data_IF_662126212711
#
_entry.id   IF_662126212711
#
_cell.length_a   1.000
_cell.length_b   1.000
_cell.length_c   1.000
_cell.angle_alpha   90.00
_cell.angle_beta   90.00
_cell.angle_gamma   90.00
#
_symmetry.space_group_name_H-M   'P 1'
#
loop_
_entity.id
_entity.type
_entity.pdbx_description
1 polymer ?
#
# COMPACT_ATOMS: atom_id res chain seq x y z
N UNK A 1 28.67 -4.27 -1.54
CA UNK A 1 28.28 -5.34 -1.59
C UNK A 1 27.24 -5.79 -0.28
N UNK A 2 26.19 -5.85 -0.67
CA UNK A 2 24.84 -5.96 0.37
C UNK A 2 24.20 -7.29 0.77
N UNK A 3 24.24 -7.63 1.75
CA UNK A 3 23.98 -9.34 2.01
C UNK A 3 22.35 -9.08 2.33
N UNK A 4 21.37 -9.11 1.77
CA UNK A 4 20.16 -9.49 2.36
C UNK A 4 19.93 -10.68 2.74
N UNK A 5 20.05 -11.20 4.00
CA UNK A 5 19.75 -12.83 4.33
C UNK A 5 18.34 -12.82 4.39
N UNK A 6 17.69 -13.75 3.69
CA UNK A 6 16.54 -13.96 3.60
C UNK A 6 16.00 -14.80 4.48
N UNK A 7 14.93 -14.73 5.01
CA UNK A 7 14.84 -15.94 6.29
C UNK A 7 13.49 -16.73 5.36
N UNK A 8 13.89 -18.05 5.45
CA UNK A 8 12.79 -18.77 4.64
C UNK A 8 11.42 -18.63 5.60
N UNK A 9 10.87 -17.74 4.69
CA UNK A 9 8.94 -17.59 5.50
C UNK A 9 8.33 -18.98 4.96
N UNK A 10 7.54 -19.61 5.48
CA UNK A 10 6.98 -21.03 4.82
C UNK A 10 5.69 -20.41 3.60
N UNK A 11 5.51 -21.57 2.98
CA UNK A 11 4.38 -21.50 2.09
C UNK A 11 3.03 -21.35 2.44
N UNK A 12 2.63 -20.11 2.67
CA UNK A 12 1.59 -19.60 2.79
C UNK A 12 1.05 -18.79 1.81
N UNK A 13 0.74 -19.63 0.65
CA UNK A 13 -0.93 -19.64 -0.58
C UNK A 13 -0.52 -18.35 -1.32
N UNK A 14 0.16 -16.92 -0.96
CA UNK A 14 -0.12 -15.90 -1.73
C UNK A 14 1.47 -15.11 -2.23
N UNK A 15 2.56 -15.54 -1.58
CA UNK A 15 3.94 -15.04 -2.20
C UNK A 15 4.46 -13.76 -1.93
N UNK A 16 3.60 -12.64 -1.04
CA UNK A 16 4.01 -11.27 -1.46
C UNK A 16 5.06 -11.40 -0.48
N UNK A 17 5.88 -9.91 -1.40
CA UNK A 17 6.98 -9.54 -1.38
C UNK A 17 7.02 -8.64 0.55
N UNK A 18 7.79 -9.10 1.30
CA UNK A 18 8.12 -8.25 2.93
C UNK A 18 7.79 -6.88 2.45
N UNK A 19 6.86 -6.16 3.19
CA UNK A 19 6.61 -4.61 3.63
C UNK A 19 8.44 -3.79 3.78
N UNK A 20 8.54 -2.94 3.28
CA UNK A 20 9.75 -2.15 3.21
C UNK A 20 9.33 -1.03 4.49
N UNK A 21 9.93 -0.73 4.98
CA UNK A 21 9.75 0.56 6.39
C UNK A 21 10.78 1.12 5.84
N UNK A 22 10.84 2.73 5.38
CA UNK A 22 11.36 3.48 4.87
C UNK A 22 12.01 4.32 6.46
N UNK A 23 12.87 3.95 6.85
CA UNK A 23 13.90 4.98 7.92
C UNK A 23 14.28 6.24 7.08
N UNK A 24 13.34 7.15 7.65
CA UNK A 24 13.77 8.67 7.11
C UNK A 24 14.87 9.20 7.85
N UNK A 25 15.87 9.46 7.62
CA UNK A 25 16.64 10.62 8.31
C UNK A 25 16.98 12.04 8.37
N UNK A 26 16.63 12.54 9.48
CA UNK A 26 16.85 14.32 9.12
C UNK A 26 18.29 14.88 8.98
N UNK A 27 18.01 15.40 6.98
CA UNK A 27 19.70 16.13 6.65
C UNK A 27 19.86 17.06 8.08
N UNK A 28 21.23 16.77 7.93
CA UNK A 28 22.34 17.45 9.71
C UNK A 28 21.79 19.07 9.15
N UNK A 29 21.77 19.32 8.00
CA UNK A 29 21.72 20.63 7.72
C UNK A 29 20.41 21.57 8.51
N UNK A 30 19.54 20.60 8.59
CA UNK A 30 17.86 21.56 8.75
C UNK A 30 18.12 21.59 10.12
N UNK A 31 17.83 22.74 10.53
CA UNK A 31 17.75 23.45 12.54
C UNK A 31 16.46 24.09 12.44
N UNK A 32 16.22 23.83 13.45
CA UNK A 32 14.69 23.81 13.92
C UNK A 32 13.41 22.66 14.20
N UNK A 33 12.09 23.26 14.10
CA UNK A 33 11.50 22.25 14.30
C UNK A 33 10.60 21.95 13.07
N UNK A 34 10.28 21.04 12.49
CA UNK A 34 9.80 19.87 11.52
C UNK A 34 8.64 21.00 10.78
N UNK A 35 7.72 21.55 11.37
CA UNK A 35 7.02 22.84 11.09
C UNK A 35 7.42 23.99 10.09
N UNK A 36 9.16 24.55 10.55
CA UNK A 36 9.40 25.54 10.29
C UNK A 36 10.59 24.96 9.20
N UNK A 37 10.54 23.32 9.00
CA UNK A 37 11.42 23.09 7.59
C UNK A 37 10.76 23.40 6.13
N UNK A 38 11.99 24.62 5.67
CA UNK A 38 11.78 24.82 3.85
C UNK A 38 10.79 23.51 3.55
N UNK A 39 9.64 24.43 2.55
CA UNK A 39 8.72 23.35 2.17
C UNK A 39 9.82 22.41 1.30
N UNK A 40 10.39 23.28 -0.07
CA UNK A 40 10.91 21.99 -0.89
C UNK A 40 11.64 20.90 -0.38
N UNK A 41 11.95 20.71 0.95
CA UNK A 41 13.09 20.09 1.58
C UNK A 41 11.67 18.91 1.86
N UNK A 42 10.84 19.25 2.69
CA UNK A 42 9.64 18.75 3.42
C UNK A 42 8.79 18.02 2.15
N UNK A 43 9.16 18.31 0.72
CA UNK A 43 8.69 17.47 -0.42
C UNK A 43 9.33 16.83 -0.73
N UNK A 44 10.70 16.67 -0.63
CA UNK A 44 11.74 15.87 -1.46
C UNK A 44 11.89 14.82 -0.10
N UNK A 45 12.06 15.16 1.20
CA UNK A 45 11.34 13.63 2.02
C UNK A 45 10.36 13.29 1.77
N UNK A 46 8.69 13.59 1.25
CA UNK A 46 7.69 12.94 1.49
C UNK A 46 8.04 12.03 -0.17
N UNK A 47 8.41 12.60 -1.09
CA UNK A 47 8.99 12.38 -2.31
C UNK A 47 9.67 10.67 -2.11
N UNK A 48 10.90 10.74 -1.20
CA UNK A 48 11.62 9.91 -0.51
C UNK A 48 10.96 8.92 -0.42
N UNK A 49 9.90 8.83 0.89
CA UNK A 49 9.58 7.98 1.74
C UNK A 49 8.18 7.34 1.15
N UNK A 50 7.56 8.40 -0.30
CA UNK A 50 6.90 7.52 -1.28
C UNK A 50 7.45 6.65 -2.06
N UNK A 51 8.55 7.16 -2.67
CA UNK A 51 9.39 5.80 -3.63
C UNK A 51 9.63 4.43 -3.44
N UNK A 52 9.80 4.50 -1.26
CA UNK A 52 10.18 3.00 -0.76
C UNK A 52 8.68 1.86 -0.51
N UNK A 53 7.90 3.28 0.31
CA UNK A 53 6.83 2.80 0.76
C UNK A 53 5.14 2.60 0.03
N UNK A 54 5.50 3.77 -1.33
CA UNK A 54 4.30 3.40 -2.38
C UNK A 54 4.07 2.30 -2.82
N UNK A 55 2.38 1.76 -2.83
CA UNK A 55 1.51 2.49 -2.48
C UNK A 55 1.71 2.76 -0.82
N UNK A 56 1.20 3.90 -0.25
CA UNK A 56 1.43 4.26 1.16
C UNK A 56 0.38 5.35 1.29
N UNK A 57 -0.37 5.04 2.89
CA UNK A 57 -1.48 6.48 2.86
C UNK A 57 -0.81 7.43 3.44
N UNK A 58 -1.12 8.72 3.52
CA UNK A 58 -0.98 9.90 3.71
C UNK A 58 -0.31 10.09 5.13
N UNK A 59 -1.03 9.52 6.41
CA UNK A 59 -1.10 9.26 7.42
C UNK A 59 0.49 8.44 7.62
N UNK A 60 0.85 7.72 7.25
CA UNK A 60 2.12 7.05 7.37
C UNK A 60 3.17 7.71 6.65
N UNK A 61 2.87 8.84 5.72
CA UNK A 61 4.10 9.48 5.32
C UNK A 61 4.53 10.36 6.26
N UNK A 62 3.04 10.87 6.52
CA UNK A 62 3.39 11.75 8.11
C UNK A 62 4.02 11.13 9.26
N UNK A 63 4.36 10.29 9.61
CA UNK A 63 4.32 9.47 10.68
C UNK A 63 5.97 9.21 10.51
N UNK A 64 6.05 8.88 8.94
CA UNK A 64 7.56 8.66 8.51
C UNK A 64 9.12 9.94 8.80
N UNK A 65 8.33 11.13 8.14
CA UNK A 65 8.84 12.43 8.39
C UNK A 65 8.83 12.78 9.95
N UNK A 66 7.17 12.98 10.74
CA UNK A 66 7.73 13.52 12.12
C UNK A 66 8.46 12.70 13.09
N UNK A 67 9.38 10.91 12.73
CA UNK A 67 9.73 10.29 13.65
C UNK A 67 11.17 10.30 12.82
N UNK A 68 11.37 10.94 11.81
CA UNK A 68 12.44 11.55 11.09
C UNK A 68 13.44 12.50 12.26
N UNK A 69 12.20 13.41 13.03
CA UNK A 69 12.71 14.66 14.01
C UNK A 69 12.40 14.10 15.29
N UNK A 70 12.03 12.36 15.62
CA UNK A 70 11.97 12.17 16.80
C UNK A 70 10.91 12.21 17.83
N UNK A 71 9.64 13.20 16.96
CA UNK A 71 8.64 13.09 17.71
C UNK A 71 7.90 12.57 17.49
N UNK A 72 7.08 12.30 19.04
CA UNK A 72 6.13 10.96 19.41
C UNK A 72 4.81 11.40 18.65
N UNK A 73 4.17 12.97 18.41
CA UNK A 73 2.73 13.16 18.05
C UNK A 73 2.81 13.72 17.09
N UNK A 74 1.94 14.09 16.02
CA UNK A 74 1.83 14.24 14.91
C UNK A 74 0.63 15.87 15.53
N UNK A 75 1.24 17.16 15.44
CA UNK A 75 0.16 18.17 16.20
C UNK A 75 -0.64 18.97 14.78
N UNK A 76 -1.25 19.52 14.48
CA UNK A 76 -1.67 20.21 13.22
C UNK A 76 -0.74 20.59 12.92
N UNK A 77 0.05 21.79 13.47
CA UNK A 77 1.19 22.43 12.33
C UNK A 77 2.17 21.40 11.38
N UNK A 78 2.20 20.26 11.90
CA UNK A 78 3.12 19.21 11.51
C UNK A 78 2.30 18.46 10.25
N UNK A 79 1.37 18.25 10.44
CA UNK A 79 0.03 17.30 9.53
C UNK A 79 0.08 18.97 8.25
N UNK A 80 -0.18 19.94 8.78
CA UNK A 80 -0.45 21.19 7.52
C UNK A 80 0.94 21.06 6.75
N UNK A 81 1.95 21.41 7.53
CA UNK A 81 3.44 21.33 7.03
C UNK A 81 3.73 19.94 5.42
N UNK A 82 3.20 19.06 6.46
CA UNK A 82 4.00 17.38 5.28
C UNK A 82 2.68 17.69 4.54
N UNK A 83 1.35 17.62 4.74
CA UNK A 83 -0.13 17.72 3.99
C UNK A 83 0.43 18.79 2.79
N UNK A 84 0.69 19.96 3.06
CA UNK A 84 1.23 20.93 2.07
C UNK A 84 2.34 20.47 0.69
N UNK A 85 3.60 19.56 1.44
CA UNK A 85 4.39 19.11 0.81
C UNK A 85 3.75 17.84 -0.16
N UNK A 86 2.97 17.31 0.23
CA UNK A 86 1.95 16.05 -0.35
C UNK A 86 1.84 16.40 -1.53
N UNK A 87 0.92 17.82 -1.56
CA UNK A 87 0.32 18.62 -2.21
C UNK A 87 1.14 19.48 -3.53
N UNK A 88 2.13 19.42 -3.11
CA UNK A 88 3.23 20.23 -4.17
C UNK A 88 4.02 18.72 -4.92
N UNK A 89 4.20 17.59 -3.89
CA UNK A 89 4.62 16.80 -4.70
C UNK A 89 3.70 15.90 -6.16
N UNK A 90 2.37 16.25 -5.49
CA UNK A 90 1.89 15.74 -6.87
C UNK A 90 1.24 16.75 -7.63
N UNK A 91 1.65 18.04 -7.04
CA UNK A 91 1.08 19.08 -8.40
C UNK A 91 3.01 18.72 -9.29
N UNK A 92 3.24 18.76 -8.97
CA UNK A 92 4.88 18.16 -9.96
C UNK A 92 4.61 16.54 -10.61
N UNK A 93 4.00 16.36 -10.34
CA UNK A 93 3.42 15.06 -10.36
C UNK A 93 4.73 13.88 -10.14
N UNK A 94 5.71 14.72 -9.19
CA UNK A 94 6.50 13.35 -8.35
C UNK A 94 6.00 12.40 -7.52
N UNK A 95 4.76 11.95 -7.26
CA UNK A 95 3.85 11.34 -6.84
C UNK A 95 2.23 11.30 -7.28
N UNK A 96 2.16 9.98 -7.52
CA UNK A 96 1.00 10.52 -7.74
C UNK A 96 -0.18 9.61 -6.75
N UNK A 97 -1.71 10.69 -6.56
CA UNK A 97 -2.61 10.29 -5.36
C UNK A 97 -3.79 9.39 -5.67
N UNK A 98 -4.07 8.46 -5.27
CA UNK A 98 -5.52 7.84 -5.33
C UNK A 98 -5.99 7.88 -3.53
N UNK A 99 -7.04 8.70 -3.87
CA UNK A 99 -7.85 8.79 -2.53
C UNK A 99 -6.87 9.30 -1.24
N UNK A 100 -6.80 8.95 -0.24
CA UNK A 100 -5.51 8.87 0.64
C UNK A 100 -4.43 8.04 0.53
N UNK A 101 -4.01 7.35 -0.67
CA UNK A 101 -3.14 6.46 -0.94
C UNK A 101 -1.89 7.55 -2.06
N UNK A 102 -0.79 7.33 -1.56
CA UNK A 102 0.49 7.67 -2.43
C UNK A 102 1.06 6.85 -3.02
N UNK A 103 1.82 7.08 -4.21
CA UNK A 103 2.10 5.86 -5.08
C UNK A 103 3.50 6.75 -5.78
N UNK A 104 4.86 6.49 -5.94
CA UNK A 104 5.76 6.50 -6.96
C UNK A 104 4.74 6.85 -8.89
N UNK A 105 4.66 7.68 -9.28
CA UNK A 105 4.67 7.72 -10.83
C UNK A 105 5.19 6.74 -11.35
N UNK A 106 4.01 6.03 -12.58
CA UNK A 106 4.64 5.05 -13.40
C UNK A 106 4.82 3.43 -12.92
N UNK A 107 4.78 3.31 -11.78
CA UNK A 107 5.24 1.97 -10.87
C UNK A 107 3.66 1.04 -10.76
N UNK A 108 4.41 -0.19 -11.35
CA UNK A 108 3.10 -1.12 -10.96
C UNK A 108 2.88 -1.47 -9.56
N UNK A 109 1.93 -0.91 -8.69
CA UNK A 109 1.81 -1.97 -6.95
C UNK A 109 2.13 -3.00 -7.34
N UNK A 110 3.10 -3.55 -6.29
CA UNK A 110 3.30 -4.95 -5.91
C UNK A 110 2.54 -5.15 -4.24
N UNK A 111 1.62 -6.28 -4.33
CA UNK A 111 1.32 -6.49 -3.20
C UNK A 111 2.65 -6.97 -1.86
N UNK A 112 2.25 -6.78 -0.62
CA UNK A 112 3.19 -6.59 0.38
C UNK A 112 2.75 -7.08 1.32
N UNK A 113 3.43 -8.55 2.21
CA UNK A 113 3.41 -8.77 3.46
C UNK A 113 3.59 -8.11 4.64
N UNK A 114 2.71 -7.66 5.69
CA UNK A 114 2.79 -6.39 6.64
C UNK A 114 2.67 -7.13 7.87
N UNK A 115 3.40 -9.10 7.38
CA UNK A 115 2.96 -9.43 8.87
C UNK A 115 4.42 -8.75 9.53
N UNK A 116 6.12 -8.73 9.15
CA UNK A 116 6.97 -8.27 9.91
C UNK A 116 7.09 -6.97 10.54
N UNK A 117 6.01 -6.03 9.74
CA UNK A 117 6.09 -4.61 10.11
C UNK A 117 6.28 -4.03 11.90
N UNK A 118 7.11 -3.45 12.32
CA UNK A 118 7.18 -2.74 13.24
C UNK A 118 5.82 -1.61 13.50
N UNK A 119 5.83 -1.12 12.77
CA UNK A 119 4.50 0.03 12.65
C UNK A 119 3.11 -1.11 12.58
N UNK A 120 2.40 -1.37 13.60
CA UNK A 120 1.63 -2.07 13.67
C UNK A 120 0.44 -1.53 12.82
N UNK A 121 0.24 -0.44 13.01
CA UNK A 121 -1.07 0.46 12.30
C UNK A 121 -1.29 0.30 10.81
N UNK A 122 0.14 -0.33 10.41
CA UNK A 122 0.25 -0.65 8.76
C UNK A 122 -0.51 -2.26 8.71
N UNK A 123 -1.27 -2.46 9.19
CA UNK A 123 -2.20 -3.88 8.93
C UNK A 123 -3.97 -3.87 9.44
N UNK A 124 -3.87 -2.11 10.35
CA UNK A 124 -5.73 -2.02 9.74
C UNK A 124 -5.92 -1.73 8.51
N UNK A 125 -6.93 -1.88 8.38
CA UNK A 125 -8.04 -2.02 7.14
C UNK A 125 -7.82 -0.54 6.65
N UNK A 126 -8.02 0.48 6.93
CA UNK A 126 -7.78 1.47 6.59
C UNK A 126 -6.20 2.09 5.72
N UNK A 127 -5.33 1.17 6.39
CA UNK A 127 -3.87 1.20 5.73
C UNK A 127 -3.84 0.42 4.91
N UNK A 128 -4.42 -0.27 4.26
CA UNK A 128 -4.39 -1.60 3.15
C UNK A 128 -4.45 -0.98 1.85
N UNK A 129 -3.57 -0.71 0.96
CA UNK A 129 -4.14 -0.06 -0.43
C UNK A 129 -4.63 -0.17 -1.25
N UNK A 130 -5.62 -0.49 -2.12
CA UNK A 130 -6.75 -0.99 -2.94
C UNK A 130 -5.77 -1.02 -4.41
N UNK A 131 -5.38 -0.68 -4.51
CA UNK A 131 -3.70 -0.78 -5.69
C UNK A 131 -3.52 -2.38 -5.35
N UNK A 132 -2.96 -2.48 -4.27
CA UNK A 132 -2.10 -4.03 -3.65
C UNK A 132 -3.10 -4.75 -3.74
N UNK A 133 -4.66 -4.57 -2.93
CA UNK A 133 -5.51 -5.34 -3.29
C UNK A 133 -6.05 -6.02 -4.22
N UNK A 134 -6.40 -4.72 -4.99
CA UNK A 134 -6.67 -5.97 -6.63
C UNK A 134 -5.79 -6.46 -7.50
N UNK A 135 -4.44 -6.22 -7.52
CA UNK A 135 -3.28 -6.80 -8.23
C UNK A 135 -3.22 -8.29 -7.52
N UNK A 136 -3.60 -8.24 -5.99
CA UNK A 136 -3.16 -9.32 -5.23
C UNK A 136 -4.46 -10.46 -5.50
N UNK A 137 -5.68 -9.84 -5.88
CA UNK A 137 -7.10 -10.28 -6.28
C UNK A 137 -7.21 -10.56 -7.52
N UNK A 138 -6.93 -10.03 -8.21
CA UNK A 138 -6.39 -10.40 -9.98
C UNK A 138 -5.21 -11.35 -10.39
N UNK A 139 -3.96 -11.53 -9.53
CA UNK A 139 -2.99 -12.73 -9.40
C UNK A 139 -3.73 -13.98 -8.74
N UNK A 140 -3.98 -13.65 -8.01
CA UNK A 140 -4.96 -15.37 -7.39
C UNK A 140 -5.93 -15.70 -8.29
N UNK A 141 -7.12 -15.20 -8.92
CA UNK A 141 -8.15 -15.75 -9.32
C UNK A 141 -7.67 -15.61 -11.21
N UNK A 142 -6.62 -15.25 -11.63
CA UNK A 142 -6.27 -15.95 -12.56
C UNK A 142 -5.29 -17.24 -12.28
N UNK A 143 -4.48 -17.34 -11.01
CA UNK A 143 -3.79 -18.53 -10.88
C UNK A 143 -5.11 -20.09 -10.51
N UNK A 144 -5.61 -18.96 -9.99
CA UNK A 144 -6.87 -20.62 -9.63
C UNK A 144 -8.06 -20.85 -10.69
N UNK A 145 -7.69 -19.93 -12.06
CA UNK A 145 -9.07 -20.12 -13.03
C UNK A 145 -10.36 -20.14 -12.45
N UNK A 146 -10.69 -18.50 -11.36
CA UNK A 146 -11.70 -18.57 -10.83
C UNK A 146 -11.50 -18.76 -8.96
N UNK A 147 -12.12 -18.21 -8.47
CA UNK A 147 -12.04 -17.48 -6.76
C UNK A 147 -13.50 -17.78 -6.78
N UNK A 148 -14.16 -18.12 -5.36
CA UNK A 148 -15.22 -17.38 -4.90
C UNK A 148 -14.94 -16.12 -4.22
N UNK A 149 -15.53 -15.31 -3.55
CA UNK A 149 -15.65 -13.94 -3.19
C UNK A 149 -14.78 -14.30 -1.55
N UNK A 150 -15.05 -15.35 -1.08
CA UNK A 150 -14.90 -15.20 -0.05
C UNK A 150 -12.92 -16.02 0.31
N UNK A 151 -12.97 -17.06 -1.09
CA UNK A 151 -11.59 -17.34 -0.87
C UNK A 151 -10.50 -16.30 -1.67
N UNK A 152 -10.86 -15.18 -2.58
CA UNK A 152 -10.44 -14.00 -2.21
C UNK A 152 -9.89 -13.24 -1.22
N UNK A 153 -10.82 -12.93 -0.38
CA UNK A 153 -10.97 -12.14 1.08
C UNK A 153 -9.93 -12.81 1.53
N UNK A 154 -9.94 -13.86 1.90
CA UNK A 154 -9.22 -14.79 2.92
C UNK A 154 -7.77 -15.20 2.18
N UNK A 155 -7.53 -15.11 0.99
CA UNK A 155 -5.98 -15.69 0.82
C UNK A 155 -5.76 -13.95 0.39
N UNK A 156 -6.26 -12.99 0.04
CA UNK A 156 -5.41 -11.74 0.28
C UNK A 156 -5.10 -11.41 1.63
N UNK A 157 -6.38 -10.90 2.58
CA UNK A 157 -5.98 -11.18 3.82
C UNK A 157 -4.76 -11.23 4.49
N UNK A 158 -4.53 -13.00 4.37
CA UNK A 158 -3.15 -14.15 4.66
C UNK A 158 -2.39 -13.21 4.26
N UNK A 159 -2.45 -12.73 3.02
CA UNK A 159 -1.35 -12.59 2.33
C UNK A 159 -0.14 -11.06 2.89
N UNK A 160 -1.12 -10.41 2.81
CA UNK A 160 -0.94 -9.40 3.77
C UNK A 160 -0.52 -9.21 5.38
N UNK A 161 -0.20 -10.46 5.68
CA UNK A 161 -0.12 -10.86 6.98
C UNK A 161 -1.08 -11.01 8.04
N UNK A 162 -2.21 -10.29 7.85
CA UNK A 162 -3.30 -10.33 8.42
C UNK A 162 -3.87 -11.63 8.89
N UNK A 163 -3.57 -12.02 10.35
CA UNK A 163 -3.96 -13.41 10.87
C UNK A 163 -5.57 -14.22 10.89
N UNK A 164 -6.30 -12.57 11.24
CA UNK A 164 -8.10 -12.49 11.37
C UNK A 164 -8.43 -11.54 10.99
N UNK A 165 -9.09 -11.80 9.62
CA UNK A 165 -9.70 -10.98 9.00
C UNK A 165 -11.27 -10.14 9.70
N UNK A 166 -10.95 -9.29 9.89
CA UNK A 166 -12.13 -8.61 10.71
C UNK A 166 -12.73 -8.08 9.61
N UNK A 167 -14.37 -7.63 10.33
CA UNK A 167 -15.02 -7.26 9.29
C UNK A 167 -14.94 -5.71 8.68
N UNK A 168 -14.02 -4.96 9.02
CA UNK A 168 -13.47 -4.25 8.73
C UNK A 168 -12.26 -4.58 7.55
N UNK A 169 -11.27 -5.16 7.78
CA UNK A 169 -10.58 -5.78 6.81
C UNK A 169 -11.27 -6.51 5.58
N UNK A 170 -12.16 -6.97 6.16
CA UNK A 170 -13.52 -7.59 4.82
C UNK A 170 -13.79 -6.65 3.94
N UNK A 171 -14.42 -5.75 4.67
CA UNK A 171 -15.08 -4.49 3.95
C UNK A 171 -14.23 -3.58 3.04
N UNK A 172 -13.10 -3.40 3.26
CA UNK A 172 -11.93 -3.05 2.53
C UNK A 172 -11.59 -3.78 1.60
N UNK A 173 -11.43 -4.98 1.32
CA UNK A 173 -10.68 -5.96 0.81
C UNK A 173 -12.34 -6.18 -0.32
N UNK A 174 -13.58 -6.49 -0.08
CA UNK A 174 -14.79 -6.41 -0.58
C UNK A 174 -15.21 -5.01 -1.71
N UNK A 175 -14.84 -3.63 -1.21
CA UNK A 175 -15.18 -3.02 -1.77
C UNK A 175 -13.77 -2.75 -3.07
N UNK A 176 -12.71 -3.11 -3.16
CA UNK A 176 -11.96 -3.00 -3.76
C UNK A 176 -12.07 -4.03 -5.05
N UNK A 177 -12.57 -5.48 -4.60
CA UNK A 177 -13.07 -6.33 -6.10
C UNK A 177 -14.55 -5.52 -6.14
N UNK A 178 -15.48 -5.02 -5.60
CA UNK A 178 -16.47 -4.14 -6.45
C UNK A 178 -16.59 -3.56 -7.45
N UNK A 179 -15.36 -2.35 -6.73
CA UNK A 179 -14.30 -2.04 -7.99
C UNK A 179 -13.65 -2.34 -8.80
N UNK A 180 -13.31 -3.29 -8.93
CA UNK A 180 -12.63 -4.19 -10.09
C UNK A 180 -13.71 -4.93 -10.94
N UNK A 181 -15.06 -5.37 -10.57
CA UNK A 181 -16.12 -5.65 -11.00
C UNK A 181 -16.87 -4.31 -11.51
N UNK A 182 -17.37 -3.00 -11.21
CA UNK A 182 -17.64 -2.20 -11.54
C UNK A 182 -17.22 -1.20 -13.21
N UNK A 183 -15.48 -1.61 -12.75
CA UNK A 183 -14.21 -0.86 -13.95
C UNK A 183 -14.73 -2.32 -14.96
N UNK A 184 -15.42 -3.68 -15.22
CA UNK A 184 -15.25 -4.79 -15.99
C UNK A 184 -14.24 -5.68 -15.60
N UNK A 185 -13.32 -5.19 -14.96
CA UNK A 185 -11.73 -6.30 -14.77
C UNK A 185 -12.13 -7.44 -14.30
N UNK A 186 -12.95 -7.74 -13.10
CA UNK A 186 -13.55 -9.03 -12.87
C UNK A 186 -15.16 -9.14 -13.18
N UNK A 187 -15.55 -10.10 -13.61
CA UNK A 187 -17.23 -10.44 -13.46
C UNK A 187 -17.43 -11.80 -12.47
N UNK A 188 -18.56 -11.90 -11.68
CA UNK A 188 -19.04 -12.47 -11.13
C UNK A 188 -19.87 -13.67 -11.83
N UNK A 189 -19.78 -14.98 -12.35
CA UNK A 189 -20.45 -16.19 -12.38
C UNK A 189 -21.07 -17.27 -11.68
N UNK A 190 -22.11 -17.97 -11.41
CA UNK A 190 -22.58 -18.25 -10.03
C UNK A 190 -21.43 -18.57 -8.91
N UNK A 191 -21.93 -17.14 -8.63
CA UNK A 191 -20.73 -17.22 -7.36
C UNK A 191 -19.03 -17.28 -7.68
N UNK A 192 -18.96 -17.40 -8.50
CA UNK A 192 -17.36 -17.02 -8.90
C UNK A 192 -16.81 -15.69 -9.41
N UNK A 193 -15.39 -15.45 -9.13
CA UNK A 193 -15.38 -14.09 -9.67
C UNK A 193 -14.26 -15.17 -10.75
N UNK A 194 -14.00 -14.32 -12.03
CA UNK A 194 -13.16 -15.00 -13.12
C UNK A 194 -12.64 -13.42 -13.58
N UNK A 195 -11.51 -13.32 -14.30
CA UNK A 195 -10.97 -12.15 -15.27
C UNK A 195 -12.10 -12.14 -16.54
N UNK A 196 -12.49 -10.64 -16.76
CA UNK A 196 -13.22 -9.78 -17.94
C UNK A 196 -13.10 -11.18 -18.69
N UNK A 197 -11.43 -11.23 -19.28
CA UNK A 197 -10.91 -11.36 -20.46
C UNK A 197 -10.66 -12.71 -21.08
N UNK A 198 -10.64 -14.00 -19.71
CA UNK A 198 -10.96 -15.32 -20.26
C UNK A 198 -11.76 -16.29 -21.41
N UNK A 199 -12.35 -14.98 -22.34
CA UNK A 199 -13.60 -15.74 -23.57
C UNK A 199 -12.12 -16.29 -24.18
N UNK A 200 -11.09 -16.23 -24.14
CA UNK A 200 -10.35 -16.55 -25.25
C UNK A 200 -9.24 -17.85 -25.14
N UNK A 201 -9.37 -18.56 -24.37
CA UNK A 201 -8.56 -20.07 -23.41
C UNK A 201 -8.89 -21.30 -23.94
N UNK A 202 -10.05 -21.26 -23.85
CA UNK A 202 -10.90 -22.89 -24.03
C UNK A 202 -10.98 -23.24 -25.15
N UNK A 203 -10.47 -24.05 -25.99
CA UNK A 203 -10.46 -24.00 -27.20
C UNK A 203 -8.88 -23.85 -28.48
N UNK A 204 -8.22 -24.93 -27.85
CA UNK A 204 -7.40 -25.04 -29.07
C UNK A 204 -6.64 -26.52 -28.18
#
# INVERSE_FOLDING_TARGET
MWSVRRSPGGEDAAGFAPYEEVILVRPHHLVGELHEVPQGMLTQLVVQAVEVEGPVHRDQVITRIRDAWGLKRTGGRIEDAVGRSIEIAVKMERIARSGEFLSAPNRVPVPRDRSGVNAAALRRADMLPPAEIEIAALHLIERSFGATRDQVIQAVSRGFGIRNTSSQVRGVLEQAVDAMIARRQLKEVAGILTTADDMGRSIQ
#
